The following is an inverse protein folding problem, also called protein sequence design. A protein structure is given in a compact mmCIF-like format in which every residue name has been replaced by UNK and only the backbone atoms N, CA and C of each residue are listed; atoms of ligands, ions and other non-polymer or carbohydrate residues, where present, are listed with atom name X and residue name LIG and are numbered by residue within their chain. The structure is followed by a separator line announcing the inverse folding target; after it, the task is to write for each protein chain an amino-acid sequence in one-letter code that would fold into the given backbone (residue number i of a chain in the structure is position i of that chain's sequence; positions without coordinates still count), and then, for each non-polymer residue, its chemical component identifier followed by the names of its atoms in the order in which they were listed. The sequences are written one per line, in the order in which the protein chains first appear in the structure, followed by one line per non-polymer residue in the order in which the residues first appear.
data_IF_211162920514
#
_entry.id   IF_211162920514
#
_cell.length_a   1.000
_cell.length_b   1.000
_cell.length_c   1.000
_cell.angle_alpha   90.00
_cell.angle_beta   90.00
_cell.angle_gamma   90.00
#
_symmetry.space_group_name_H-M   'P 1'
#
loop_
_entity.id
_entity.type
_entity.pdbx_description
1 polymer ?
#
# COMPACT_ATOMS: atom_id res chain seq x y z
N UNK A 1 2.74 12.73 3.22
CA UNK A 1 3.04 13.02 1.65
C UNK A 1 3.64 14.26 1.21
N UNK A 2 5.00 14.06 0.58
CA UNK A 2 6.04 15.13 0.34
C UNK A 2 4.72 15.81 -1.07
N UNK A 3 4.18 17.11 -0.68
CA UNK A 3 3.60 17.61 -1.47
C UNK A 3 4.69 18.52 -2.95
N UNK A 4 3.79 18.51 -3.66
CA UNK A 4 5.03 19.16 -5.19
C UNK A 4 5.72 20.75 -4.41
N UNK A 5 6.30 21.02 -3.51
CA UNK A 5 6.86 22.12 -3.34
C UNK A 5 8.51 21.93 -3.10
N UNK A 6 9.23 22.92 -3.53
CA UNK A 6 10.46 23.04 -4.20
C UNK A 6 11.11 23.39 -2.95
N UNK A 7 10.90 22.06 -2.14
CA UNK A 7 11.68 21.95 -1.30
C UNK A 7 12.96 21.13 -1.32
N UNK A 8 13.96 21.09 -1.20
CA UNK A 8 15.60 20.20 -1.39
C UNK A 8 15.21 19.65 -0.23
N UNK A 9 14.84 18.05 -0.73
CA UNK A 9 14.95 16.74 0.34
C UNK A 9 15.82 16.52 0.66
N UNK A 10 16.69 16.17 1.42
CA UNK A 10 17.90 15.27 1.99
C UNK A 10 17.66 13.88 2.63
N UNK A 11 18.23 13.39 1.80
CA UNK A 11 18.40 11.78 2.88
C UNK A 11 19.33 11.58 3.37
N UNK A 12 19.50 11.20 4.90
CA UNK A 12 20.55 10.73 5.87
C UNK A 12 20.78 9.60 5.70
N UNK A 13 22.21 9.02 5.48
CA UNK A 13 22.70 7.47 5.61
C UNK A 13 23.24 7.27 6.90
N UNK A 14 23.92 6.09 7.32
CA UNK A 14 24.69 5.81 8.24
C UNK A 14 26.03 6.80 8.13
N UNK A 15 26.82 6.82 9.40
CA UNK A 15 28.06 7.12 9.17
C UNK A 15 28.00 9.08 8.72
N UNK A 16 27.07 9.13 8.94
CA UNK A 16 26.63 10.45 8.83
C UNK A 16 26.69 11.17 7.47
N UNK A 17 26.86 10.28 6.39
CA UNK A 17 26.72 10.66 4.93
C UNK A 17 25.14 11.23 4.49
N UNK A 18 25.56 12.19 3.60
CA UNK A 18 24.09 12.42 3.16
C UNK A 18 23.75 12.91 1.82
N UNK A 19 22.77 13.05 0.87
CA UNK A 19 22.37 13.27 -0.56
C UNK A 19 21.30 14.25 -0.59
N UNK A 20 21.19 14.68 -1.99
CA UNK A 20 19.91 15.50 -2.37
C UNK A 20 19.19 14.02 -2.41
N UNK A 21 17.37 14.42 -2.02
CA UNK A 21 16.89 13.56 -2.28
C UNK A 21 15.57 14.37 -3.64
N UNK A 22 15.46 13.48 -4.95
CA UNK A 22 14.40 13.73 -6.16
C UNK A 22 13.15 13.09 -5.39
N UNK A 23 12.10 13.73 -5.61
CA UNK A 23 10.60 13.00 -5.11
C UNK A 23 10.36 12.56 -6.89
N UNK A 24 10.33 11.02 -6.62
CA UNK A 24 10.07 10.03 -7.86
C UNK A 24 8.33 10.30 -7.82
N UNK A 25 7.60 9.92 -6.80
CA UNK A 25 5.99 9.87 -6.68
C UNK A 25 5.73 9.86 -5.08
N UNK A 26 4.43 9.92 -5.29
CA UNK A 26 4.25 9.79 -4.05
C UNK A 26 2.09 8.99 -3.77
N UNK A 27 1.77 8.20 -2.72
CA UNK A 27 0.69 8.19 -3.32
C UNK A 27 -0.28 8.68 -1.97
N UNK A 28 -1.04 9.28 -1.59
CA UNK A 28 -1.98 10.17 -0.65
C UNK A 28 -2.86 9.32 0.24
N UNK A 29 -3.24 7.93 -1.08
CA UNK A 29 -4.36 6.82 -0.03
C UNK A 29 -3.05 5.84 0.58
N UNK A 30 -1.79 5.58 0.37
CA UNK A 30 -0.96 4.87 0.98
C UNK A 30 -0.07 5.61 2.34
N UNK A 31 -0.06 6.83 2.14
CA UNK A 31 0.99 8.06 2.25
C UNK A 31 2.00 7.68 2.59
N UNK A 32 3.05 6.66 1.53
CA UNK A 32 4.40 6.72 0.75
C UNK A 32 4.44 7.94 -0.17
N UNK A 33 6.09 8.11 -0.02
CA UNK A 33 6.44 8.69 -0.96
C UNK A 33 8.06 8.27 -1.42
N UNK A 34 8.10 8.12 -2.57
CA UNK A 34 9.30 7.62 -3.39
C UNK A 34 10.15 8.55 -3.61
N UNK A 35 11.83 8.50 -2.96
CA UNK A 35 12.75 9.48 -3.50
C UNK A 35 13.61 8.59 -4.05
N UNK A 36 14.16 9.33 -4.78
CA UNK A 36 16.09 9.05 -5.43
C UNK A 36 17.11 9.35 -5.05
N UNK A 37 18.19 9.25 -4.81
CA UNK A 37 19.38 9.95 -4.41
C UNK A 37 20.43 9.22 -5.36
N UNK A 38 20.84 9.84 -5.87
CA UNK A 38 22.09 9.47 -7.14
C UNK A 38 23.37 8.95 -5.74
N UNK A 39 23.86 8.02 -6.08
CA UNK A 39 24.95 7.47 -5.53
C UNK A 39 26.32 8.37 -5.47
N UNK A 40 26.48 8.91 -6.52
CA UNK A 40 27.72 9.88 -7.02
C UNK A 40 27.35 11.54 -5.82
N UNK A 41 26.31 11.82 -5.98
CA UNK A 41 26.01 13.12 -5.09
C UNK A 41 25.79 12.87 -3.61
N UNK A 42 25.97 11.78 -3.00
CA UNK A 42 26.13 11.32 -1.97
C UNK A 42 27.08 11.86 -1.03
N UNK A 43 27.40 12.57 -0.42
CA UNK A 43 28.77 13.48 0.69
C UNK A 43 29.04 12.89 1.52
N UNK A 44 29.72 11.87 1.65
CA UNK A 44 30.36 10.82 2.85
C UNK A 44 31.45 11.72 3.88
N UNK A 45 31.00 11.82 4.89
CA UNK A 45 31.50 11.77 6.34
C UNK A 45 33.15 10.99 6.38
N UNK A 46 33.19 9.84 5.68
CA UNK A 46 33.45 8.48 5.52
C UNK A 46 33.25 7.62 4.36
N UNK A 47 33.97 6.39 3.86
CA UNK A 47 33.52 5.57 3.30
C UNK A 47 32.61 4.69 3.79
N UNK A 48 31.24 5.35 3.73
CA UNK A 48 30.06 4.71 4.36
C UNK A 48 29.81 3.82 3.14
N UNK A 49 29.57 2.51 3.38
CA UNK A 49 29.19 1.57 2.47
C UNK A 49 27.37 1.26 2.79
N UNK A 50 26.83 2.06 1.91
CA UNK A 50 25.35 2.01 2.11
C UNK A 50 24.84 0.55 1.62
N UNK A 51 24.43 -0.04 2.11
CA UNK A 51 23.59 -1.12 2.17
C UNK A 51 22.59 -0.82 1.97
N UNK A 52 22.20 -2.04 0.51
CA UNK A 52 20.57 -2.18 0.48
C UNK A 52 20.09 -3.00 1.29
N UNK A 53 19.02 -2.41 2.05
CA UNK A 53 17.81 -3.18 2.76
C UNK A 53 17.30 -4.21 1.99
N UNK A 54 17.21 -5.52 2.60
CA UNK A 54 16.38 -6.89 1.99
C UNK A 54 14.96 -6.73 2.12
N UNK A 55 13.85 -6.57 0.80
CA UNK A 55 12.05 -6.63 1.11
C UNK A 55 11.49 -7.77 1.51
N UNK A 56 11.65 -7.86 2.77
CA UNK A 56 10.56 -8.83 3.38
C UNK A 56 8.88 -9.52 3.17
N UNK A 57 8.12 -10.32 3.51
CA UNK A 57 7.35 -10.80 2.70
C UNK A 57 6.16 -10.39 4.40
N UNK A 58 5.68 -9.49 3.84
CA UNK A 58 4.76 -9.16 5.46
C UNK A 58 3.36 -10.35 5.81
N UNK A 59 3.14 -11.04 4.40
CA UNK A 59 2.15 -11.39 4.50
C UNK A 59 2.70 -13.00 5.69
N UNK A 60 3.71 -13.40 5.89
CA UNK A 60 4.70 -14.42 6.63
C UNK A 60 4.40 -13.78 8.35
N UNK A 61 4.30 -12.69 8.67
CA UNK A 61 4.26 -11.69 9.89
C UNK A 61 3.09 -12.51 10.70
N UNK A 62 2.80 -12.52 11.99
CA UNK A 62 1.81 -12.87 12.79
C UNK A 62 2.14 -12.43 14.01
N UNK A 63 0.79 -12.13 14.83
CA UNK A 63 0.30 -12.00 16.39
C UNK A 63 1.85 -12.22 16.68
N UNK A 64 2.20 -11.86 18.00
CA UNK A 64 3.02 -11.71 19.14
C UNK A 64 4.84 -12.13 17.90
N UNK A 65 4.72 -11.77 16.58
CA UNK A 65 6.03 -11.70 16.27
C UNK A 65 7.13 -10.57 16.91
N UNK A 66 8.26 -10.70 17.16
CA UNK A 66 9.45 -9.96 17.24
C UNK A 66 9.60 -9.09 16.11
N UNK A 67 9.26 -7.81 16.05
CA UNK A 67 10.16 -6.89 15.70
C UNK A 67 11.43 -5.91 15.84
N UNK A 68 11.49 -5.46 15.04
CA UNK A 68 13.15 -4.00 15.45
C UNK A 68 12.27 -3.54 14.30
N UNK A 69 12.23 -2.02 15.52
CA UNK A 69 11.72 -0.61 14.70
C UNK A 69 13.29 0.06 14.28
N UNK A 70 13.21 0.97 12.91
CA UNK A 70 14.14 1.62 13.21
C UNK A 70 13.85 2.44 12.27
N UNK A 71 14.30 3.93 13.04
CA UNK A 71 13.74 5.09 12.13
C UNK A 71 13.45 6.41 13.28
N UNK A 72 12.82 7.12 12.97
CA UNK A 72 12.62 8.24 13.77
C UNK A 72 11.78 8.10 14.71
N UNK A 73 12.26 7.57 16.53
CA UNK A 73 11.56 7.46 17.50
C UNK A 73 12.04 8.13 18.53
N UNK A 74 10.65 8.10 19.11
CA UNK A 74 10.55 9.60 20.61
C UNK A 74 11.91 11.02 20.29
N UNK A 75 11.05 11.69 18.59
CA UNK A 75 11.65 13.02 18.01
C UNK A 75 13.32 12.82 17.67
N UNK A 76 13.75 11.34 17.98
CA UNK A 76 15.05 11.21 17.45
C UNK A 76 15.49 9.88 16.17
N UNK A 77 16.07 11.04 15.54
CA UNK A 77 16.53 10.09 14.30
C UNK A 77 17.33 8.71 14.21
N UNK A 78 17.49 7.59 13.66
CA UNK A 78 18.24 6.55 13.83
C UNK A 78 18.33 5.69 15.15
N UNK A 79 16.99 5.82 15.81
CA UNK A 79 16.87 5.28 16.98
C UNK A 79 16.29 3.37 16.51
N UNK A 80 17.25 2.94 17.24
CA UNK A 80 16.40 1.25 17.37
C UNK A 80 15.57 1.11 18.53
N UNK A 81 14.31 0.41 18.85
CA UNK A 81 13.52 -0.26 19.51
C UNK A 81 13.46 -2.07 19.25
N UNK A 82 12.59 -2.17 19.85
CA UNK A 82 12.50 -4.23 19.98
C UNK A 82 10.79 -3.71 20.68
N UNK A 83 10.08 -4.74 19.81
CA UNK A 83 8.68 -4.64 20.21
C UNK A 83 8.16 -5.69 19.30
N UNK A 84 6.94 -6.18 19.37
CA UNK A 84 6.08 -7.59 18.90
C UNK A 84 4.65 -6.45 18.09
N UNK A 85 4.54 -7.50 17.62
CA UNK A 85 3.18 -7.67 16.62
C UNK A 85 2.02 -7.59 17.32
N UNK A 86 1.37 -7.08 17.95
CA UNK A 86 0.17 -6.91 19.06
C UNK A 86 -0.96 -7.29 18.04
N UNK A 87 -1.27 -7.10 16.65
CA UNK A 87 -2.56 -7.11 15.84
C UNK A 87 -2.07 -6.84 14.60
N UNK A 88 -2.93 -7.69 13.86
CA UNK A 88 -3.01 -7.68 12.39
C UNK A 88 -4.23 -7.39 11.71
N UNK A 89 -4.81 -6.25 11.00
CA UNK A 89 -5.94 -6.23 10.82
C UNK A 89 -5.65 -5.53 9.17
N UNK A 90 -6.92 -5.50 8.56
CA UNK A 90 -6.78 -4.99 7.09
C UNK A 90 -7.80 -3.76 7.48
N UNK A 91 -6.88 -2.74 6.04
CA UNK A 91 -7.15 -1.47 6.32
C UNK A 91 -7.96 -1.07 4.85
N UNK A 92 -9.09 -1.35 4.77
CA UNK A 92 -9.55 -0.79 3.03
C UNK A 92 -8.89 0.48 2.95
N UNK A 93 -8.48 0.74 1.52
CA UNK A 93 -8.02 2.23 0.73
C UNK A 93 -8.90 2.05 -0.79
N UNK A 94 -8.11 3.07 -1.42
CA UNK A 94 -9.11 2.93 -3.32
C UNK A 94 -8.28 2.59 -3.86
N UNK A 95 -8.62 1.13 -4.34
CA UNK A 95 -8.12 0.39 -5.15
C UNK A 95 -7.04 -0.51 -4.97
N UNK A 96 -7.13 -0.69 -3.26
CA UNK A 96 -6.23 -1.52 -2.81
C UNK A 96 -7.36 -1.77 -1.25
N UNK A 97 -6.41 -3.06 -0.69
CA UNK A 97 -6.46 -3.13 1.16
C UNK A 97 -5.06 -3.39 1.51
N UNK A 98 -4.70 -2.25 2.50
CA UNK A 98 -3.46 -2.74 3.13
C UNK A 98 -3.14 -3.26 4.71
N UNK A 99 -2.74 -4.54 4.59
CA UNK A 99 -2.58 -5.40 5.47
C UNK A 99 -1.64 -4.02 6.43
N UNK A 100 -2.43 -3.91 7.90
CA UNK A 100 -2.08 -3.35 9.19
C UNK A 100 -1.56 -3.50 10.56
N UNK A 101 0.07 -3.86 10.85
CA UNK A 101 0.58 -4.31 11.79
C UNK A 101 0.78 -3.66 13.10
N UNK A 102 0.02 -3.78 14.20
CA UNK A 102 -0.29 -2.75 15.32
C UNK A 102 1.30 -3.06 16.46
N UNK A 103 1.92 -2.47 16.42
CA UNK A 103 3.15 -2.60 17.33
C UNK A 103 3.74 -1.85 18.04
N UNK A 104 3.43 -2.69 19.58
CA UNK A 104 3.79 -2.10 21.20
C UNK A 104 5.21 -1.13 21.61
N UNK A 105 4.97 -0.67 20.59
CA UNK A 105 6.28 1.15 20.62
C UNK A 105 5.25 2.07 20.41
N UNK A 106 5.48 2.90 21.58
CA UNK A 106 4.88 3.78 21.97
C UNK A 106 5.33 5.05 21.51
N UNK A 107 4.80 5.78 20.44
CA UNK A 107 5.44 6.50 19.62
C UNK A 107 5.52 7.61 19.48
N UNK A 108 5.99 9.18 19.47
CA UNK A 108 5.89 10.94 19.64
C UNK A 108 5.09 11.07 18.34
N UNK A 109 5.28 12.50 18.28
CA UNK A 109 4.35 12.98 17.18
C UNK A 109 5.59 13.15 16.48
N UNK A 110 4.82 12.79 14.89
CA UNK A 110 5.86 13.11 14.03
C UNK A 110 7.08 11.98 13.41
N UNK A 111 6.74 10.96 14.34
CA UNK A 111 7.71 9.58 14.77
C UNK A 111 7.43 8.40 13.21
N UNK A 112 8.47 8.36 12.43
CA UNK A 112 8.02 7.40 11.99
C UNK A 112 9.31 6.28 11.69
N UNK A 113 9.24 4.82 11.29
CA UNK A 113 10.20 4.22 11.69
C UNK A 113 9.91 2.82 10.39
N UNK A 114 11.32 1.81 9.88
CA UNK A 114 10.48 0.58 9.20
C UNK A 114 10.51 -0.16 10.41
N UNK A 115 9.89 -1.21 10.05
CA UNK A 115 9.90 -2.42 10.72
C UNK A 115 10.88 -3.94 10.26
N UNK A 116 11.88 -4.45 11.05
CA UNK A 116 12.25 -5.67 9.88
C UNK A 116 11.97 -6.26 10.82
N UNK A 117 11.83 -7.66 10.37
CA UNK A 117 11.89 -8.93 10.97
C UNK A 117 13.36 -9.67 11.66
N UNK A 118 13.15 -10.53 12.15
CA UNK A 118 14.36 -11.19 12.91
C UNK A 118 15.40 -11.59 11.80
N UNK A 119 14.91 -11.45 11.06
CA UNK A 119 16.07 -12.06 9.80
C UNK A 119 16.63 -11.22 9.41
N UNK A 120 16.53 -9.32 9.64
CA UNK A 120 16.99 -8.31 9.30
C UNK A 120 16.13 -7.69 7.88
N UNK A 121 14.85 -7.95 7.69
CA UNK A 121 14.09 -7.92 6.78
C UNK A 121 13.03 -6.71 6.42
N UNK A 122 13.21 -5.61 5.97
CA UNK A 122 12.06 -4.85 5.88
C UNK A 122 10.81 -5.40 5.70
N UNK A 123 9.68 -5.45 6.84
CA UNK A 123 8.43 -5.89 6.62
C UNK A 123 7.31 -5.28 6.58
N UNK A 124 7.88 -3.90 6.93
CA UNK A 124 6.70 -2.49 6.77
C UNK A 124 6.65 -1.32 6.97
N UNK A 125 6.34 -0.27 7.09
CA UNK A 125 6.86 1.31 7.18
C UNK A 125 5.73 1.82 7.86
N UNK A 126 6.10 2.16 9.32
CA UNK A 126 5.61 2.53 10.25
C UNK A 126 5.58 3.81 10.75
N UNK A 127 3.83 4.49 11.51
CA UNK A 127 3.73 5.86 11.93
C UNK A 127 3.18 5.60 12.84
N UNK A 128 2.74 6.83 13.89
CA UNK A 128 1.81 6.69 15.08
C UNK A 128 0.66 6.14 14.26
N UNK A 129 -0.19 5.57 15.46
CA UNK A 129 -1.82 5.15 15.61
C UNK A 129 -2.12 6.74 15.59
N UNK A 130 -3.42 7.08 14.57
CA UNK A 130 -4.22 7.91 15.48
C UNK A 130 -4.72 8.69 16.78
N UNK A 131 -4.21 7.68 17.77
CA UNK A 131 -5.00 7.52 19.30
C UNK A 131 -3.32 8.14 20.02
N UNK A 132 -2.18 7.68 18.95
CA UNK A 132 -1.11 7.98 19.78
C UNK A 132 -0.17 6.91 20.96
N UNK A 133 -0.99 5.68 20.35
CA UNK A 133 -0.41 4.63 21.96
C UNK A 133 0.01 3.79 21.51
N UNK A 134 0.55 3.70 19.69
CA UNK A 134 1.37 2.62 19.34
C UNK A 134 1.58 2.81 17.80
N UNK A 135 2.63 2.15 17.02
CA UNK A 135 2.72 2.19 15.95
C UNK A 135 2.27 1.61 15.48
N UNK A 136 1.99 1.98 13.93
CA UNK A 136 1.00 0.81 12.87
C UNK A 136 1.63 0.92 11.79
N UNK A 137 2.02 -0.14 11.33
CA UNK A 137 2.61 -0.35 9.63
C UNK A 137 1.81 -0.77 8.72
N UNK A 138 2.14 -0.52 7.98
CA UNK A 138 1.82 -0.99 6.56
C UNK A 138 2.53 -2.05 6.33
N UNK A 139 1.90 -3.20 5.90
CA UNK A 139 3.01 -4.04 5.04
C UNK A 139 3.52 -4.05 4.03
N UNK A 140 4.61 -4.29 3.88
CA UNK A 140 5.49 -4.05 2.48
C UNK A 140 5.03 -4.74 1.56
N UNK A 141 4.32 -6.13 1.87
CA UNK A 141 3.76 -6.80 0.30
C UNK A 141 2.89 -6.35 -0.32
N UNK A 142 1.92 -5.26 0.50
CA UNK A 142 0.71 -5.06 -0.31
C UNK A 142 1.50 -3.17 -1.10
N UNK A 143 2.11 -2.77 -0.45
CA UNK A 143 3.34 -1.67 -0.95
C UNK A 143 4.59 -2.17 -2.23
N UNK A 144 5.02 -2.99 -2.05
CA UNK A 144 5.67 -3.60 -3.42
C UNK A 144 5.17 -3.40 -5.24
N UNK A 145 3.91 -3.54 -5.18
CA UNK A 145 3.10 -3.20 -6.64
C UNK A 145 2.97 -1.94 -6.30
N UNK A 146 2.83 -1.25 -5.51
CA UNK A 146 3.32 0.55 -5.55
C UNK A 146 3.95 1.02 -5.74
N UNK A 147 5.01 0.65 -4.76
CA UNK A 147 7.03 0.99 -4.93
C UNK A 147 7.55 0.44 -6.37
N UNK A 148 6.66 -0.40 -7.44
CA UNK A 148 7.18 -0.76 -8.57
C UNK A 148 6.22 -0.08 -9.33
N UNK A 149 5.50 0.30 -9.56
CA UNK A 149 4.76 1.15 -10.30
C UNK A 149 5.72 2.42 -10.21
N UNK A 150 5.47 3.08 -8.67
CA UNK A 150 5.94 4.54 -8.76
C UNK A 150 7.88 4.84 -8.97
N UNK A 151 8.43 3.78 -9.47
CA UNK A 151 9.51 3.24 -10.07
C UNK A 151 9.87 3.12 -11.44
N UNK A 152 8.91 3.19 -12.04
CA UNK A 152 8.78 3.13 -13.58
C UNK A 152 7.80 4.41 -13.95
N UNK A 153 6.81 4.85 -13.45
CA UNK A 153 6.46 6.06 -13.70
C UNK A 153 5.45 6.75 -12.51
N UNK A 154 5.37 7.99 -12.38
CA UNK A 154 5.17 8.78 -11.12
C UNK A 154 3.40 8.83 -10.80
N UNK A 155 3.07 8.22 -12.13
CA UNK A 155 1.39 7.77 -12.51
C UNK A 155 1.04 6.54 -11.53
N UNK A 156 0.07 6.66 -10.80
CA UNK A 156 -0.51 5.71 -10.22
C UNK A 156 -1.97 5.65 -11.12
N UNK A 157 -2.25 4.54 -11.61
CA UNK A 157 -3.51 4.12 -12.06
C UNK A 157 -4.75 4.07 -11.63
N UNK A 158 -5.87 4.53 -11.67
CA UNK A 158 -7.14 4.85 -10.77
C UNK A 158 -8.33 4.03 -11.06
N UNK A 159 -9.12 3.35 -10.77
CA UNK A 159 -10.38 3.21 -10.99
C UNK A 159 -11.22 3.56 -9.92
N UNK A 160 -11.35 4.28 -8.88
CA UNK A 160 -11.64 4.42 -7.78
C UNK A 160 -12.47 3.90 -7.22
N UNK A 161 -12.70 2.71 -6.39
CA UNK A 161 -13.18 1.93 -5.05
C UNK A 161 -12.64 1.55 -4.63
N UNK A 162 -13.71 1.29 -2.98
CA UNK A 162 -13.29 0.83 -1.85
C UNK A 162 -13.92 -0.17 -1.76
N UNK A 163 -13.28 -1.35 -1.29
CA UNK A 163 -13.78 -3.01 -1.36
C UNK A 163 -13.00 -3.73 -0.29
N UNK A 164 -13.64 -4.88 -0.39
CA UNK A 164 -13.23 -6.31 0.42
C UNK A 164 -13.05 -7.61 -0.30
N UNK A 165 -12.16 -8.26 0.30
CA UNK A 165 -12.06 -9.65 -0.55
C UNK A 165 -13.57 -10.35 -0.01
N UNK A 166 -14.37 -11.13 -0.79
CA UNK A 166 -15.48 -12.30 -0.75
C UNK A 166 -14.29 -13.68 -0.02
N UNK A 167 -14.12 -13.81 1.16
CA UNK A 167 -13.63 -15.01 1.84
C UNK A 167 -14.51 -16.05 1.47
N UNK A 168 -13.75 -17.16 1.38
CA UNK A 168 -14.34 -18.84 1.50
C UNK A 168 -15.87 -18.75 2.34
N UNK A 169 -15.47 -18.27 3.83
CA UNK A 169 -16.29 -18.44 4.42
C UNK A 169 -17.54 -17.44 4.53
N UNK A 170 -17.24 -16.38 3.61
CA UNK A 170 -17.94 -15.42 3.85
C UNK A 170 -19.06 -15.57 2.32
N UNK A 171 -18.63 -16.53 1.42
CA UNK A 171 -19.29 -16.81 0.03
C UNK A 171 -20.01 -17.52 0.72
N UNK A 172 -19.83 -18.81 1.40
CA UNK A 172 -20.70 -20.13 1.60
C UNK A 172 -21.37 -19.73 2.47
N UNK A 173 -21.48 -18.78 3.46
CA UNK A 173 -22.37 -17.99 4.38
C UNK A 173 -23.55 -17.35 3.96
N UNK A 174 -23.30 -16.30 2.79
CA UNK A 174 -23.80 -15.67 2.20
C UNK A 174 -24.11 -16.01 0.75
N UNK A 175 -23.94 -17.02 0.59
CA UNK A 175 -23.89 -17.58 -1.18
C UNK A 175 -23.45 -16.35 -2.05
N UNK A 176 -22.62 -15.67 -1.83
CA UNK A 176 -21.65 -14.54 -2.89
C UNK A 176 -20.80 -15.17 -3.66
N UNK A 177 -20.64 -15.01 -4.73
CA UNK A 177 -19.44 -15.22 -5.22
C UNK A 177 -18.17 -15.03 -5.18
N UNK A 178 -17.05 -15.83 -4.99
CA UNK A 178 -15.70 -15.36 -4.70
C UNK A 178 -15.53 -13.86 -5.84
N UNK A 179 -14.45 -13.18 -5.11
CA UNK A 179 -13.80 -12.03 -5.75
C UNK A 179 -14.02 -10.46 -5.18
N UNK A 180 -13.71 -9.79 -5.19
CA UNK A 180 -13.90 -8.03 -4.98
C UNK A 180 -14.72 -7.60 -4.68
N UNK A 181 -15.37 -7.49 -3.48
CA UNK A 181 -17.38 -6.77 -3.03
C UNK A 181 -17.02 -5.45 -2.78
N UNK A 182 -17.30 -4.80 -3.96
CA UNK A 182 -17.24 -2.97 -3.85
C UNK A 182 -17.64 -2.76 -2.47
N UNK A 183 -17.57 -1.78 -1.66
CA UNK A 183 -18.05 -1.35 -0.69
C UNK A 183 -18.39 0.07 -0.66
N UNK A 184 -17.54 0.61 -1.35
CA UNK A 184 -17.94 2.42 -1.73
C UNK A 184 -17.36 2.37 -3.31
N UNK A 185 -18.21 3.44 -4.44
CA UNK A 185 -17.61 3.83 -5.29
C UNK A 185 -17.25 5.33 -4.87
N UNK A 186 -15.87 6.05 -5.32
CA UNK A 186 -15.47 7.47 -5.30
C UNK A 186 -16.34 7.95 -6.93
N UNK A 187 -17.05 9.27 -5.94
CA UNK A 187 -17.81 9.70 -6.95
C UNK A 187 -16.65 10.81 -8.30
N UNK A 188 -17.65 11.00 -9.31
CA UNK A 188 -16.38 11.33 -10.04
C UNK A 188 -14.90 10.71 -10.85
N UNK A 189 -14.98 9.14 -10.32
CA UNK A 189 -14.34 8.29 -10.84
C UNK A 189 -14.60 7.90 -11.88
N UNK A 190 -13.46 6.75 -12.59
CA UNK A 190 -13.73 6.03 -13.76
C UNK A 190 -14.35 4.94 -13.68
N UNK A 191 -14.79 3.79 -11.83
CA UNK A 191 -15.62 3.60 -11.56
C UNK A 191 -17.08 4.00 -11.85
N UNK A 192 -17.31 5.22 -10.67
CA UNK A 192 -18.54 5.64 -11.22
C UNK A 192 -19.19 6.28 -12.27
N UNK A 193 -18.18 6.82 -13.17
CA UNK A 193 -18.70 6.89 -14.70
C UNK A 193 -18.81 5.51 -15.38
N UNK A 194 -18.39 4.99 -15.44
CA UNK A 194 -18.76 3.05 -16.04
C UNK A 194 -20.01 2.72 -15.42
N UNK A 195 -20.70 3.25 -14.28
CA UNK A 195 -21.85 2.79 -13.83
C UNK A 195 -21.80 1.71 -12.82
N UNK A 196 -20.65 1.29 -12.08
CA UNK A 196 -20.12 0.75 -11.26
C UNK A 196 -20.97 0.57 -9.63
N UNK A 197 -21.00 0.12 -8.93
CA UNK A 197 -21.97 0.08 -7.78
C UNK A 197 -21.71 -0.78 -6.31
N UNK A 198 -22.07 0.09 -5.53
CA UNK A 198 -21.56 -0.74 -4.09
C UNK A 198 -22.37 -2.24 -3.99
N UNK A 199 -21.90 -3.28 -3.89
CA UNK A 199 -22.34 -4.33 -3.71
C UNK A 199 -22.32 -5.57 -4.98
N UNK A 200 -21.77 -4.60 -5.87
CA UNK A 200 -20.87 -5.21 -7.07
C UNK A 200 -19.71 -6.05 -6.70
N UNK A 201 -19.77 -7.46 -7.27
CA UNK A 201 -18.35 -8.34 -6.89
C UNK A 201 -17.77 -8.10 -8.55
N UNK A 202 -16.89 -8.04 -8.28
CA UNK A 202 -15.53 -8.18 -9.72
C UNK A 202 -15.12 -9.67 -9.74
N UNK A 203 -15.22 -10.15 -10.63
CA UNK A 203 -14.47 -11.36 -10.47
C UNK A 203 -13.36 -11.64 -11.57
N UNK A 204 -13.64 -10.51 -12.47
CA UNK A 204 -12.29 -10.63 -13.60
C UNK A 204 -11.76 -8.96 -14.04
N UNK A 205 -10.57 -8.83 -14.53
CA UNK A 205 -10.19 -7.98 -15.15
C UNK A 205 -9.69 -8.24 -16.56
N UNK A 206 -9.97 -7.49 -17.80
CA UNK A 206 -9.63 -8.02 -18.69
C UNK A 206 -9.79 -9.24 -19.39
N UNK A 207 -10.55 -10.50 -18.52
CA UNK A 207 -10.62 -11.78 -19.45
C UNK A 207 -10.28 -12.29 -18.25
N UNK A 208 -9.04 -11.64 -16.99
CA UNK A 208 -8.15 -12.72 -16.29
C UNK A 208 -8.96 -12.26 -14.79
N UNK A 209 -9.11 -13.97 -14.03
CA UNK A 209 -9.67 -13.89 -13.20
C UNK A 209 -9.16 -13.32 -12.14
N UNK A 210 -10.43 -12.52 -10.99
CA UNK A 210 -9.61 -11.29 -9.64
C UNK A 210 -10.34 -12.27 -8.45
N UNK A 211 -9.59 -12.83 -7.63
CA UNK A 211 -10.09 -13.49 -6.35
C UNK A 211 -10.05 -12.92 -5.10
N UNK A 212 -9.20 -11.99 -5.67
CA UNK A 212 -8.60 -10.86 -4.25
C UNK A 212 -8.73 -9.36 -4.25
N UNK A 213 -8.81 -9.09 -3.25
CA UNK A 213 -8.19 -7.14 -3.94
C UNK A 213 -6.93 -7.04 -4.21
N UNK A 214 -5.76 -8.06 -3.39
CA UNK A 214 -4.49 -7.82 -3.92
C UNK A 214 -4.00 -7.81 -5.43
N UNK A 215 -4.52 -9.36 -5.76
CA UNK A 215 -4.38 -9.48 -7.25
C UNK A 215 -5.66 -8.68 -8.52
N UNK A 216 -6.21 -7.71 -7.77
CA UNK A 216 -6.65 -7.09 -8.13
C UNK A 216 -5.84 -5.73 -8.55
N UNK A 217 -5.27 -4.89 -7.03
CA UNK A 217 -4.36 -4.10 -7.47
C UNK A 217 -3.35 -4.36 -8.32
N UNK A 218 -2.80 -5.86 -8.01
CA UNK A 218 -1.12 -5.93 -8.97
C UNK A 218 -1.82 -5.72 -10.42
N UNK A 219 -2.93 -6.25 -11.22
CA UNK A 219 -3.21 -6.18 -12.40
C UNK A 219 -3.25 -4.73 -12.76
N UNK A 220 -4.44 -3.80 -11.75
CA UNK A 220 -5.08 -2.59 -12.28
C UNK A 220 -3.40 -1.35 -12.31
N UNK A 221 -2.59 -1.73 -11.72
CA UNK A 221 -1.00 -0.90 -11.66
C UNK A 221 -0.79 -1.64 -12.95
N UNK A 222 -0.76 -2.30 -13.24
CA UNK A 222 0.20 -2.43 -14.57
C UNK A 222 -0.73 -1.91 -15.95
N UNK A 223 -1.77 -1.66 -15.69
CA UNK A 223 -2.23 -1.14 -17.05
C UNK A 223 -1.77 0.37 -17.11
N UNK A 224 -2.65 1.51 -18.06
CA UNK A 224 -1.44 2.81 -18.66
C UNK A 224 -3.13 3.69 -18.40
N UNK A 225 -2.54 4.83 -18.38
CA UNK A 225 -3.71 5.99 -18.36
C UNK A 225 -4.28 5.58 -19.68
N UNK A 226 -5.92 6.56 -19.46
CA UNK A 226 -6.72 6.28 -20.77
C UNK A 226 -7.20 4.81 -21.48
N UNK A 227 -6.10 3.79 -20.83
CA UNK A 227 -6.26 2.35 -21.25
C UNK A 227 -7.71 1.81 -20.76
N UNK A 228 -8.92 1.69 -21.88
CA UNK A 228 -10.00 0.94 -21.72
C UNK A 228 -9.65 -0.42 -21.32
N UNK A 229 -10.56 -0.91 -19.98
CA UNK A 229 -10.33 -2.29 -19.44
C UNK A 229 -11.93 -2.48 -19.42
N UNK A 230 -11.95 -3.94 -19.48
CA UNK A 230 -12.96 -4.60 -19.11
C UNK A 230 -13.36 -5.41 -18.06
N UNK A 231 -14.12 -5.18 -17.25
CA UNK A 231 -14.09 -5.35 -15.21
C UNK A 231 -15.76 -6.46 -15.94
N UNK A 232 -15.21 -8.07 -15.51
CA UNK A 232 -16.54 -9.04 -15.13
C UNK A 232 -16.67 -8.73 -13.65
N UNK A 233 -18.49 -8.37 -13.29
CA UNK A 233 -19.02 -8.26 -12.35
C UNK A 233 -19.81 -8.66 -12.53
N UNK A 234 -20.23 -9.47 -10.92
CA UNK A 234 -21.35 -10.20 -10.45
C UNK A 234 -22.25 -9.39 -9.44
N UNK A 235 -23.48 -8.64 -10.47
CA UNK A 235 -24.80 -7.84 -9.61
C UNK A 235 -25.38 -8.89 -9.19
N UNK A 236 -26.11 -8.18 -7.54
CA UNK A 236 -27.01 -9.20 -7.00
C UNK A 236 -28.39 -9.00 -7.98
N UNK A 237 -29.21 -9.46 -8.13
CA UNK A 237 -30.64 -9.82 -8.95
C UNK A 237 -31.67 -9.61 -8.09
N UNK A 238 -32.78 -10.14 -8.25
CA UNK A 238 -34.00 -10.58 -7.70
C UNK A 238 -33.98 -12.19 -6.92
N UNK A 239 -33.42 -12.91 -8.01
CA UNK A 239 -33.24 -13.97 -7.38
C UNK A 239 -31.63 -14.59 -7.11
N UNK A 240 -30.88 -14.26 -8.04
CA UNK A 240 -29.64 -14.20 -8.35
C UNK A 240 -28.66 -13.21 -9.03
N UNK A 241 -27.33 -13.60 -8.52
CA UNK A 241 -26.16 -12.64 -9.16
C UNK A 241 -26.42 -13.12 -11.09
N UNK A 242 -26.23 -11.13 -11.18
CA UNK A 242 -25.91 -11.69 -12.89
C UNK A 242 -24.35 -11.24 -13.45
N UNK A 243 -23.89 -11.89 -14.28
CA UNK A 243 -22.99 -11.32 -14.80
C UNK A 243 -22.80 -10.15 -15.85
N UNK A 244 -22.07 -9.38 -15.82
CA UNK A 244 -22.19 -7.76 -16.53
C UNK A 244 -20.74 -7.53 -16.69
N UNK A 245 -20.98 -7.09 -17.78
CA UNK A 245 -19.05 -6.54 -18.24
C UNK A 245 -19.46 -5.23 -18.35
N UNK A 246 -18.50 -4.53 -17.76
CA UNK A 246 -18.45 -2.79 -17.54
C UNK A 246 -17.08 -2.87 -18.42
N UNK A 247 -17.27 -2.09 -19.66
CA UNK A 247 -15.90 -0.95 -20.15
C UNK A 247 -15.83 0.27 -19.33
N UNK A 248 -14.29 0.47 -18.74
CA UNK A 248 -14.20 1.55 -17.99
C UNK A 248 -12.65 2.09 -18.83
N UNK A 249 -12.83 3.45 -18.55
CA UNK A 249 -11.46 4.27 -19.26
C UNK A 249 -10.32 4.85 -17.71
N UNK A 250 -9.59 4.08 -18.00
CA UNK A 250 -8.52 4.51 -16.38
C UNK A 250 -8.11 5.67 -16.35
N UNK A 251 -8.04 6.25 -15.58
CA UNK A 251 -7.42 7.31 -15.16
C UNK A 251 -6.22 7.26 -14.19
N UNK A 252 -5.61 8.35 -14.26
CA UNK A 252 -4.56 8.40 -13.11
C UNK A 252 -4.89 9.22 -11.96
N UNK A 253 -4.26 9.06 -10.72
CA UNK A 253 -4.44 9.86 -9.41
C UNK A 253 -3.49 11.15 -8.75
#
# INVERSE_FOLDING_TARGET
VLNNYDMAVKAGFNGGAYGEAKLIGSDSYSKVSLLSVQKDSIKAASDADIQVAVLGNSYKMKENDPVIAIGRINGSTGQTKFGNITQITDESSVDNTFEMMSIDIIPSYGDYCYIFNKGGNVVGIARPSGDMMKFQAVGLSDLKPLIETLSASPEIIYLGIKSTNVTSVTAERYKLPLGVYITDVIMDSPAFEAGLQCGDIITALNGNSVLTIQSFSEKLYRCVNGENITLTVKRAGRDEYRELNFSVVLSVR
#
